data_IF_350465354751
#
_entry.id   IF_350465354751
#
_cell.length_a   1.000
_cell.length_b   1.000
_cell.length_c   1.000
_cell.angle_alpha   90.00
_cell.angle_beta   90.00
_cell.angle_gamma   90.00
#
_symmetry.space_group_name_H-M   'P 1'
#
loop_
_entity.id
_entity.type
_entity.pdbx_description
1 polymer ?
#
# COMPACT_ATOMS: atom_id res chain seq x y z
N UNK A 1 7.99 -19.73 11.04
CA UNK A 1 7.18 -20.61 10.32
C UNK A 1 6.14 -20.91 11.03
N UNK A 2 5.18 -20.51 11.52
CA UNK A 2 4.14 -20.70 11.74
C UNK A 2 3.20 -22.10 10.84
N UNK A 3 2.82 -23.21 11.64
CA UNK A 3 1.94 -23.98 11.28
C UNK A 3 0.70 -23.45 10.16
N UNK A 4 0.38 -22.57 10.39
CA UNK A 4 -0.65 -22.07 9.45
C UNK A 4 -0.61 -21.35 8.24
N UNK A 5 1.03 -21.01 7.66
CA UNK A 5 1.35 -20.33 6.41
C UNK A 5 1.44 -21.55 4.90
N UNK A 6 1.44 -22.97 5.90
CA UNK A 6 1.60 -23.83 5.03
C UNK A 6 0.07 -24.40 4.93
N UNK A 7 -0.60 -24.08 5.52
CA UNK A 7 -2.01 -24.57 5.14
C UNK A 7 -2.78 -23.42 4.39
N UNK A 8 -2.48 -22.44 4.15
CA UNK A 8 -3.27 -21.31 3.04
C UNK A 8 -2.93 -21.59 1.73
N UNK A 9 -3.56 -22.93 1.12
CA UNK A 9 -3.07 -23.43 -0.52
C UNK A 9 -3.03 -22.66 -1.42
N UNK A 10 -2.09 -22.32 -1.61
CA UNK A 10 -1.69 -21.68 -3.19
C UNK A 10 -2.73 -21.38 -4.07
N UNK A 11 -3.38 -20.30 -4.03
CA UNK A 11 -4.04 -20.54 -4.99
C UNK A 11 -4.39 -21.44 -6.04
N UNK A 12 -4.95 -22.34 -6.40
CA UNK A 12 -4.47 -22.94 -8.35
C UNK A 12 -4.88 -22.33 -9.54
N UNK A 13 -5.16 -20.99 -9.33
CA UNK A 13 -5.14 -20.24 -9.83
C UNK A 13 -4.14 -19.28 -10.02
N UNK A 14 -3.45 -19.03 -11.30
CA UNK A 14 -2.01 -18.08 -11.59
C UNK A 14 -2.41 -17.73 -13.24
N UNK A 15 -2.70 -16.01 -12.72
CA UNK A 15 -2.82 -15.31 -13.62
C UNK A 15 -1.84 -14.67 -14.50
N UNK A 16 -1.31 -15.54 -15.81
CA UNK A 16 0.35 -15.08 -15.92
C UNK A 16 0.43 -13.71 -16.45
N UNK A 17 -0.74 -12.74 -16.84
CA UNK A 17 -1.23 -11.38 -17.12
C UNK A 17 -0.61 -10.46 -16.07
N UNK A 18 -0.58 -10.86 -14.87
CA UNK A 18 -0.59 -9.64 -13.83
C UNK A 18 1.13 -9.57 -12.99
N UNK A 19 2.10 -9.72 -13.80
CA UNK A 19 3.01 -9.52 -13.89
C UNK A 19 3.94 -8.40 -14.64
N UNK A 20 3.25 -8.60 -15.86
CA UNK A 20 2.82 -7.19 -16.81
C UNK A 20 2.46 -6.08 -16.35
N UNK A 21 1.03 -6.82 -15.77
CA UNK A 21 0.22 -5.26 -15.05
C UNK A 21 0.58 -4.89 -13.95
N UNK A 22 1.60 -5.30 -13.28
CA UNK A 22 2.07 -4.40 -12.71
C UNK A 22 3.27 -4.07 -12.37
N UNK A 23 4.11 -4.28 -13.72
CA UNK A 23 5.21 -3.43 -14.37
C UNK A 23 4.52 -2.04 -14.78
N UNK A 24 3.32 -2.18 -15.36
CA UNK A 24 2.41 -1.07 -16.04
C UNK A 24 2.35 -0.25 -14.55
N UNK A 25 2.00 -0.79 -13.78
CA UNK A 25 1.42 0.32 -12.43
C UNK A 25 3.01 0.59 -11.39
N UNK A 26 4.23 0.42 -12.04
CA UNK A 26 5.07 1.06 -11.36
C UNK A 26 5.89 0.21 -10.56
N UNK A 27 5.79 -1.55 -10.60
CA UNK A 27 6.61 -2.18 -10.46
C UNK A 27 7.65 -2.81 -11.59
N UNK A 28 8.29 -1.55 -12.22
CA UNK A 28 8.54 -1.77 -13.45
C UNK A 28 10.24 -2.93 -13.57
N UNK A 29 11.02 -2.96 -12.36
CA UNK A 29 12.44 -3.72 -11.76
C UNK A 29 11.31 -5.03 -11.31
N UNK A 30 10.76 -5.57 -11.47
CA UNK A 30 9.79 -6.69 -11.09
C UNK A 30 10.63 -7.61 -11.20
N UNK A 31 11.40 -8.08 -12.72
CA UNK A 31 11.94 -9.50 -12.74
C UNK A 31 13.33 -8.96 -12.62
N UNK A 32 14.17 -8.16 -12.08
CA UNK A 32 15.08 -8.00 -11.33
C UNK A 32 15.72 -8.52 -10.21
N UNK A 33 14.53 -9.33 -9.53
CA UNK A 33 14.50 -9.92 -8.27
C UNK A 33 15.10 -11.54 -8.56
N UNK A 34 15.99 -11.90 -8.14
CA UNK A 34 16.92 -13.14 -7.93
C UNK A 34 16.40 -14.12 -6.67
N UNK A 35 15.88 -13.39 -5.83
CA UNK A 35 15.33 -13.79 -4.49
C UNK A 35 16.40 -13.76 -3.34
N UNK A 36 17.57 -13.53 -3.24
CA UNK A 36 18.40 -13.50 -2.66
C UNK A 36 18.05 -13.23 -0.28
N UNK A 37 16.91 -12.28 -0.84
CA UNK A 37 16.12 -12.75 0.94
C UNK A 37 16.72 -11.00 0.85
N UNK A 38 17.76 -10.33 0.59
CA UNK A 38 18.45 -9.10 1.51
C UNK A 38 17.23 -8.22 2.03
N UNK A 39 16.12 -8.27 1.25
CA UNK A 39 14.67 -7.52 1.30
C UNK A 39 14.10 -7.72 2.56
N UNK A 40 14.40 -8.90 2.96
CA UNK A 40 13.74 -9.83 4.51
C UNK A 40 14.35 -9.73 5.73
N UNK A 41 15.81 -9.29 5.54
CA UNK A 41 16.98 -9.67 6.01
C UNK A 41 17.03 -8.25 6.84
N UNK A 42 16.57 -7.25 6.00
CA UNK A 42 17.11 -5.44 6.50
C UNK A 42 15.51 -5.31 6.95
N UNK A 43 14.53 -6.15 6.82
CA UNK A 43 13.37 -5.63 7.15
C UNK A 43 12.85 -5.56 8.80
N UNK A 44 12.74 -4.86 9.19
CA UNK A 44 12.58 -4.55 10.87
C UNK A 44 11.19 -4.90 11.01
N UNK A 45 10.20 -5.24 10.80
CA UNK A 45 8.90 -6.57 10.44
C UNK A 45 8.93 -7.52 10.67
N UNK A 46 9.99 -8.21 9.59
CA UNK A 46 10.26 -9.73 9.35
C UNK A 46 10.76 -10.04 10.20
N UNK A 47 11.76 -9.08 11.47
CA UNK A 47 12.57 -9.18 12.37
C UNK A 47 11.82 -9.41 13.98
N UNK A 48 10.55 -8.94 13.90
CA UNK A 48 9.34 -8.88 15.26
C UNK A 48 8.22 -9.42 14.98
N UNK A 49 7.44 -9.87 13.53
CA UNK A 49 7.28 -11.14 12.78
C UNK A 49 7.94 -11.92 11.87
N UNK A 50 7.75 -13.13 12.61
CA UNK A 50 8.62 -14.35 12.01
C UNK A 50 7.86 -14.27 10.86
N UNK A 51 6.54 -14.30 10.44
CA UNK A 51 5.89 -14.42 9.59
C UNK A 51 5.66 -13.32 8.53
N UNK A 52 5.88 -12.24 8.19
CA UNK A 52 5.85 -11.49 7.65
C UNK A 52 7.07 -11.59 6.73
N UNK A 53 7.01 -11.62 5.28
CA UNK A 53 8.32 -11.38 4.41
C UNK A 53 7.95 -11.26 3.09
N UNK A 54 8.32 -9.69 2.91
CA UNK A 54 8.46 -9.40 1.69
C UNK A 54 9.12 -9.90 0.55
N UNK A 55 10.16 -10.32 0.85
CA UNK A 55 10.73 -11.56 -0.41
C UNK A 55 9.60 -12.43 -1.08
N UNK A 56 8.28 -13.08 -0.40
CA UNK A 56 7.20 -14.13 -0.77
C UNK A 56 6.51 -12.67 -1.59
N UNK A 57 6.04 -12.03 -1.16
CA UNK A 57 4.77 -11.05 -2.28
C UNK A 57 5.70 -10.47 -3.39
N UNK A 58 7.42 -10.30 -3.60
CA UNK A 58 8.04 -10.04 -4.97
C UNK A 58 8.24 -11.25 -5.56
N UNK A 59 8.32 -12.56 -4.93
CA UNK A 59 8.12 -13.75 -5.54
C UNK A 59 6.66 -14.10 -6.35
N UNK A 60 5.39 -14.07 -5.65
CA UNK A 60 4.45 -14.14 -5.80
C UNK A 60 3.59 -13.06 -6.72
N UNK A 61 4.09 -12.41 -6.63
CA UNK A 61 4.07 -10.92 -7.90
C UNK A 61 4.71 -11.91 -9.04
N UNK A 62 5.71 -11.89 -9.25
CA UNK A 62 6.58 -12.66 -10.73
C UNK A 62 5.29 -13.94 -10.73
N UNK A 63 5.55 -14.72 -9.85
CA UNK A 63 4.91 -15.95 -10.33
C UNK A 63 3.00 -15.55 -10.93
N UNK A 64 2.29 -14.32 -10.37
CA UNK A 64 1.10 -14.35 -11.21
C UNK A 64 0.35 -14.76 -10.11
N UNK A 65 0.32 -14.70 -8.52
CA UNK A 65 -0.42 -15.31 -7.69
C UNK A 65 -1.30 -14.22 -7.28
N UNK A 66 -1.97 -13.44 -8.15
CA UNK A 66 -3.07 -12.34 -7.95
C UNK A 66 -3.78 -12.61 -6.68
N UNK A 67 -4.54 -13.52 -6.52
CA UNK A 67 -5.19 -13.71 -5.07
C UNK A 67 -4.84 -14.04 -4.21
N UNK A 68 -3.45 -14.91 -4.12
CA UNK A 68 -2.61 -14.85 -3.37
C UNK A 68 -2.51 -12.96 -2.34
N UNK A 69 -1.65 -12.59 -3.21
CA UNK A 69 -1.64 -11.67 -2.55
C UNK A 69 -2.22 -10.52 -2.28
N UNK A 70 -3.03 -10.07 -3.24
CA UNK A 70 -4.36 -9.06 -2.63
C UNK A 70 -4.92 -9.65 -1.49
N UNK A 71 -5.53 -10.78 -1.12
CA UNK A 71 -6.38 -11.41 -0.09
C UNK A 71 -5.54 -11.78 1.33
N UNK A 72 -4.16 -11.08 1.14
CA UNK A 72 -3.28 -11.47 2.34
C UNK A 72 -2.54 -10.25 3.43
N UNK A 73 -3.59 -10.03 4.11
CA UNK A 73 -3.26 -9.17 5.27
C UNK A 73 -1.89 -8.38 5.41
N UNK A 74 -1.43 -9.56 5.44
CA UNK A 74 0.33 -8.63 5.64
C UNK A 74 0.90 -7.97 4.72
N UNK A 75 0.53 -7.77 3.51
CA UNK A 75 0.57 -7.18 2.42
C UNK A 75 0.94 -5.50 3.12
N UNK A 76 -0.33 -5.43 3.57
CA UNK A 76 -0.53 -3.95 4.20
C UNK A 76 0.37 -3.70 5.88
N UNK A 77 1.31 -4.42 6.33
CA UNK A 77 2.32 -4.47 7.04
C UNK A 77 3.70 -3.44 6.83
N UNK A 78 3.64 -3.48 5.62
CA UNK A 78 4.94 -2.71 4.89
C UNK A 78 5.26 -1.67 4.91
N UNK A 79 6.03 -0.68 6.16
CA UNK A 79 6.17 0.75 6.70
C UNK A 79 6.47 1.31 5.53
N UNK A 80 6.75 0.73 4.55
CA UNK A 80 7.55 1.83 3.26
C UNK A 80 8.13 2.89 3.80
N UNK A 81 9.57 2.08 4.78
CA UNK A 81 10.62 2.41 5.10
C UNK A 81 11.87 2.44 3.78
N UNK A 82 11.37 1.82 2.76
CA UNK A 82 12.28 1.85 1.94
C UNK A 82 13.43 1.45 1.91
N UNK A 83 13.99 0.75 3.21
CA UNK A 83 15.30 0.01 3.55
C UNK A 83 15.76 -1.12 2.27
N UNK A 84 14.95 -2.27 2.13
CA UNK A 84 14.71 -3.04 1.22
C UNK A 84 15.33 -2.59 -0.31
N UNK A 85 14.77 -1.72 -0.52
CA UNK A 85 14.95 -0.78 -1.81
C UNK A 85 16.27 -0.02 -1.52
N UNK A 86 17.04 -0.14 -1.20
CA UNK A 86 18.55 0.69 -0.89
C UNK A 86 19.38 -0.20 -0.69
N UNK A 87 19.07 -1.41 0.31
CA UNK A 87 19.92 -2.86 0.52
C UNK A 87 20.04 -3.92 -1.26
N UNK A 88 19.17 -3.24 -2.18
CA UNK A 88 18.81 -4.58 -3.18
C UNK A 88 20.56 -4.32 -3.78
N UNK A 89 20.38 -5.56 -4.24
CA UNK A 89 21.81 -5.61 -5.02
C UNK A 89 21.89 -5.69 -6.86
N UNK A 90 20.43 -5.91 -6.76
CA UNK A 90 19.88 -6.46 -8.74
C UNK A 90 19.08 -5.13 -8.53
N UNK A 91 18.73 -3.71 -7.92
CA UNK A 91 18.15 -3.01 -8.02
C UNK A 91 16.66 -3.11 -7.97
N UNK A 92 15.99 -4.36 -7.46
CA UNK A 92 14.71 -4.54 -8.11
C UNK A 92 13.45 -3.83 -7.27
N UNK A 93 13.57 -3.24 -6.79
CA UNK A 93 12.70 -2.01 -6.65
C UNK A 93 11.86 -2.73 -5.35
N UNK A 94 12.12 -3.20 -4.48
CA UNK A 94 11.14 -3.68 -3.58
C UNK A 94 9.78 -3.34 -2.85
N UNK A 95 9.97 -1.45 -2.36
CA UNK A 95 9.32 -0.57 -1.78
C UNK A 95 8.06 -0.65 -2.94
N UNK A 96 8.65 -0.62 -4.30
CA UNK A 96 7.32 -0.10 -5.49
C UNK A 96 6.45 -1.44 -5.86
N UNK A 97 7.48 -2.28 -6.02
CA UNK A 97 6.80 -3.58 -5.74
C UNK A 97 5.48 -3.73 -5.42
N UNK A 98 5.38 -3.64 -3.71
CA UNK A 98 5.04 -3.78 -2.35
C UNK A 98 3.30 -2.73 -2.44
N UNK A 99 4.15 -1.76 -3.14
CA UNK A 99 2.98 -0.57 -3.58
C UNK A 99 2.48 -0.38 -4.30
N UNK A 100 2.71 -1.20 -5.56
CA UNK A 100 1.91 -1.15 -6.80
C UNK A 100 1.01 -2.47 -6.44
N UNK A 101 1.49 -3.92 -5.66
CA UNK A 101 0.24 -4.65 -5.12
C UNK A 101 -0.79 -4.17 -4.56
N UNK A 102 -0.14 -3.17 -3.25
CA UNK A 102 -1.06 -2.22 -2.38
C UNK A 102 -1.92 -1.25 -3.34
N UNK A 103 -1.64 -0.61 -4.22
CA UNK A 103 -2.97 -0.30 -4.61
C UNK A 103 -4.00 -1.06 -5.66
N UNK A 104 -3.51 -2.05 -6.28
CA UNK A 104 -4.37 -2.99 -6.79
C UNK A 104 -5.19 -3.38 -6.06
N UNK A 105 -4.50 -3.87 -4.60
CA UNK A 105 -5.60 -4.43 -3.52
C UNK A 105 -6.24 -3.42 -2.72
N UNK A 106 -5.97 -2.28 -2.87
CA UNK A 106 -7.24 -0.75 -2.62
C UNK A 106 -7.84 -1.39 -3.65
N UNK A 107 -7.62 -1.14 -5.43
CA UNK A 107 -8.78 -0.85 -6.07
C UNK A 107 -9.59 -2.12 -6.32
N UNK A 108 -9.28 -3.02 -5.80
CA UNK A 108 -10.06 -4.50 -5.52
C UNK A 108 -11.41 -5.01 -4.15
N UNK A 109 -10.88 -4.01 -3.34
CA UNK A 109 -11.62 -3.58 -2.40
C UNK A 109 -10.92 -4.40 -1.08
N UNK A 110 -9.69 -4.52 -0.93
CA UNK A 110 -8.92 -5.45 0.12
C UNK A 110 -8.02 -4.37 0.88
N UNK A 111 -8.52 -3.31 1.00
CA UNK A 111 -7.82 -2.12 1.99
C UNK A 111 -8.24 -2.69 3.09
N UNK A 112 -7.32 -2.40 4.54
CA UNK A 112 -7.90 -2.31 5.73
C UNK A 112 -8.90 -1.10 6.05
N UNK A 113 -9.86 -1.29 6.56
CA UNK A 113 -10.74 -0.14 7.05
C UNK A 113 -10.50 0.94 7.49
N UNK A 114 -9.20 1.24 8.16
CA UNK A 114 -8.99 2.71 8.42
C UNK A 114 -8.37 3.38 7.01
N UNK A 115 -7.80 2.28 6.30
CA UNK A 115 -7.41 3.05 5.00
C UNK A 115 -8.31 3.42 4.02
N UNK A 116 -9.72 2.74 4.10
CA UNK A 116 -10.60 3.06 3.22
C UNK A 116 -11.54 3.86 3.76
N UNK A 117 -11.82 3.92 5.27
CA UNK A 117 -11.90 5.10 5.96
C UNK A 117 -11.59 6.78 5.39
N UNK A 118 -10.30 6.50 5.90
CA UNK A 118 -9.35 7.57 5.29
C UNK A 118 -9.47 8.43 3.88
N UNK A 119 -9.30 7.70 3.18
CA UNK A 119 -9.58 7.86 1.40
C UNK A 119 -11.20 8.85 1.13
N UNK A 120 -12.34 7.42 2.25
CA UNK A 120 -13.56 8.38 2.16
C UNK A 120 -13.47 9.84 2.87
N UNK A 121 -12.98 10.00 3.71
CA UNK A 121 -12.70 11.54 4.44
C UNK A 121 -12.15 12.58 3.75
N UNK A 122 -11.02 11.81 2.97
CA UNK A 122 -10.17 12.50 2.24
C UNK A 122 -11.01 13.47 0.88
N UNK A 123 -11.83 12.45 0.69
CA UNK A 123 -12.67 12.70 -0.58
C UNK A 123 -14.37 13.55 -0.10
N UNK A 124 -14.58 13.73 0.76
CA UNK A 124 -16.16 14.20 1.42
C UNK A 124 -15.43 15.38 2.02
N UNK A 125 -14.13 15.75 3.09
CA UNK A 125 -13.47 16.51 3.84
C UNK A 125 -12.55 17.45 3.28
N UNK A 126 -11.55 17.03 2.70
CA UNK A 126 -10.63 17.26 1.87
C UNK A 126 -9.36 17.36 2.83
N UNK A 127 -9.56 16.06 4.14
CA UNK A 127 -8.41 16.61 5.09
C UNK A 127 -9.08 14.67 5.41
N UNK A 128 -7.58 14.13 6.23
CA UNK A 128 -7.97 12.85 6.60
C UNK A 128 -8.44 13.03 7.95
N UNK A 129 -7.51 13.91 8.51
CA UNK A 129 -7.91 14.13 10.38
C UNK A 129 -8.95 15.10 10.32
N UNK A 130 -10.06 15.30 11.03
CA UNK A 130 -10.91 15.92 11.62
C UNK A 130 -10.70 17.13 12.02
N UNK A 131 -11.09 18.53 11.43
CA UNK A 131 -10.91 19.95 12.18
C UNK A 131 -12.15 19.96 12.22
N UNK A 132 -12.05 20.49 13.57
CA UNK A 132 -13.70 20.45 14.53
C UNK A 132 -13.23 21.73 15.67
N UNK A 133 -14.08 22.63 16.16
CA UNK A 133 -14.15 23.68 16.61
C UNK A 133 -12.96 23.70 18.42
N UNK A 134 -12.77 22.33 18.50
CA UNK A 134 -12.15 21.79 19.77
C UNK A 134 -10.61 22.03 19.20
N UNK A 135 -10.53 21.11 17.84
CA UNK A 135 -8.77 21.90 17.43
C UNK A 135 -8.55 22.99 16.73
N UNK A 136 -9.38 24.20 16.82
CA UNK A 136 -9.36 25.56 16.91
C UNK A 136 -9.40 26.57 17.50
N UNK A 137 -10.04 25.61 18.87
CA UNK A 137 -9.82 26.31 19.81
C UNK A 137 -8.33 25.86 21.24
N UNK A 138 -7.69 24.99 20.45
CA UNK A 138 -6.20 24.65 21.36
C UNK A 138 -5.48 25.46 20.07
N UNK A 139 -5.80 25.41 18.74
CA UNK A 139 -4.76 26.70 18.34
C UNK A 139 -5.00 27.85 18.45
N UNK A 140 -6.40 28.42 18.76
CA UNK A 140 -6.04 29.83 19.73
C UNK A 140 -5.53 29.85 21.01
N UNK A 141 -5.64 28.82 21.89
CA UNK A 141 -4.69 29.12 22.90
C UNK A 141 -3.06 29.22 22.70
N UNK A 142 -3.20 28.57 21.48
CA UNK A 142 -1.38 28.32 21.35
C UNK A 142 -0.92 29.76 20.66
N UNK A 143 -1.94 31.10 20.04
CA UNK A 143 -1.93 31.68 19.26
C UNK A 143 -1.97 31.65 17.57
N UNK A 144 -1.99 30.55 17.08
CA UNK A 144 -2.56 29.64 15.42
C UNK A 144 -3.55 30.31 15.13
N UNK A 145 -3.55 30.44 13.63
CA UNK A 145 -4.71 30.93 12.91
C UNK A 145 -5.64 29.75 12.87
N UNK A 146 -6.89 29.62 13.00
CA UNK A 146 -7.73 28.59 12.57
C UNK A 146 -7.47 28.14 11.29
N UNK A 147 -8.28 26.97 11.53
CA UNK A 147 -7.91 26.18 10.05
C UNK A 147 -9.33 26.27 9.55
N UNK A 148 -9.19 26.72 8.29
CA UNK A 148 -10.52 26.70 7.51
C UNK A 148 -10.79 25.42 6.28
N UNK A 149 -11.73 25.23 5.96
CA UNK A 149 -12.36 23.95 4.88
C UNK A 149 -11.58 24.65 3.43
N UNK A 150 -10.67 24.50 2.90
CA UNK A 150 -10.27 24.57 1.76
C UNK A 150 -10.40 24.09 0.74
N UNK A 151 -11.63 23.50 0.17
CA UNK A 151 -12.36 22.43 -0.34
C UNK A 151 -11.61 22.61 -2.22
N UNK A 152 -11.24 23.90 -2.58
CA UNK A 152 -11.21 24.53 -3.90
C UNK A 152 -9.89 24.05 -4.69
N UNK A 153 -9.06 23.99 -3.53
CA UNK A 153 -7.55 23.11 -3.95
C UNK A 153 -7.54 21.59 -4.60
N UNK A 154 -8.65 21.05 -3.32
CA UNK A 154 -8.22 19.37 -3.76
C UNK A 154 -9.43 19.03 -4.93
N UNK A 155 -10.19 19.55 -5.43
CA UNK A 155 -11.16 19.19 -6.22
C UNK A 155 -10.77 19.59 -7.82
N UNK A 156 -9.68 20.48 -8.00
CA UNK A 156 -8.78 20.97 -8.92
C UNK A 156 -7.74 19.63 -8.85
N UNK A 157 -6.73 19.45 -7.74
CA UNK A 157 -6.17 18.10 -7.83
C UNK A 157 -6.87 16.81 -8.49
N UNK A 158 -8.46 16.43 -8.01
CA UNK A 158 -8.66 15.60 -7.97
C UNK A 158 -9.22 15.34 -9.98
N UNK A 159 -9.44 17.14 -10.74
CA UNK A 159 -9.73 16.64 -11.63
C UNK A 159 -8.40 16.56 -12.62
N UNK A 160 -7.29 17.01 -12.02
CA UNK A 160 -6.03 16.79 -12.92
C UNK A 160 -5.35 15.41 -12.74
N UNK A 161 -5.71 14.95 -11.91
CA UNK A 161 -4.87 13.56 -11.26
C UNK A 161 -6.14 12.22 -11.61
N UNK A 162 -7.38 12.57 -11.43
CA UNK A 162 -8.24 11.70 -11.90
C UNK A 162 -8.17 11.03 -10.15
N UNK A 163 -7.75 11.28 -9.12
CA UNK A 163 -7.19 10.19 -7.90
C UNK A 163 -8.89 10.03 -7.43
N UNK A 164 -9.73 11.00 -7.53
CA UNK A 164 -11.08 10.94 -6.94
C UNK A 164 -11.95 9.04 -7.43
N UNK A 165 -12.26 9.42 -8.58
CA UNK A 165 -12.77 7.89 -9.69
C UNK A 165 -11.63 6.67 -8.57
N UNK A 166 -10.18 6.86 -8.60
CA UNK A 166 -9.83 5.51 -8.35
C UNK A 166 -9.20 5.68 -6.76
N UNK A 167 -9.97 6.68 -6.15
CA UNK A 167 -10.30 6.05 -4.39
C UNK A 167 -11.69 5.62 -4.46
N UNK A 168 -12.87 6.05 -5.30
CA UNK A 168 -14.37 5.38 -4.98
C UNK A 168 -13.86 3.91 -4.94
N UNK A 169 -13.42 3.54 -6.40
CA UNK A 169 -13.53 1.90 -6.90
C UNK A 169 -12.55 0.99 -5.41
N UNK A 170 -11.81 1.70 -4.64
CA UNK A 170 -11.27 0.71 -3.52
C UNK A 170 -12.23 1.17 -2.06
N UNK A 171 -13.07 2.15 -1.96
CA UNK A 171 -13.85 2.01 -0.92
C UNK A 171 -15.30 1.58 -0.55
N UNK A 172 -16.15 1.28 -1.73
CA UNK A 172 -16.76 0.29 -2.36
C UNK A 172 -16.82 -0.79 -1.83
#
# INVERSE_FOLDING_TARGET
MSQDMIEKKAPNNVDSSFPNYLQQEGAERLWACYQCAKCTSGCPLSRLDGDYNPRLFIRAAGLGLKEWVLQNESLWYCLLCYTCQEECPEDARPTEVLTALKNEAFRQGFAPAPLAMGAKKLMEESRIYLVDDFLNEEREDEGLPPLDEDEEVLEEVFAITGLKERLEKGVD
#
